data_IF_843946773690
#
_entry.id   IF_843946773690
#
_cell.length_a   1.000
_cell.length_b   1.000
_cell.length_c   1.000
_cell.angle_alpha   90.00
_cell.angle_beta   90.00
_cell.angle_gamma   90.00
#
_symmetry.space_group_name_H-M   'P 1'
#
loop_
_entity.id
_entity.type
_entity.pdbx_description
1 polymer ?
#
# COMPACT_ATOMS: atom_id res chain seq x y z
N UNK A 1 55.04 -9.14 -10.02
CA UNK A 1 53.43 -9.14 -10.28
C UNK A 1 53.04 -10.44 -9.21
N UNK A 2 52.86 -10.14 -8.26
CA UNK A 2 52.51 -10.76 -6.81
C UNK A 2 51.66 -10.92 -7.10
N UNK A 3 50.45 -12.20 -7.02
CA UNK A 3 48.97 -12.88 -6.58
C UNK A 3 49.13 -13.02 -4.93
N UNK A 4 48.23 -12.20 -4.45
CA UNK A 4 47.72 -12.00 -3.09
C UNK A 4 46.30 -12.47 -3.02
N UNK A 5 46.13 -13.48 -3.11
CA UNK A 5 45.00 -14.59 -3.10
C UNK A 5 44.46 -14.46 -1.71
N UNK A 6 44.43 -13.72 -1.16
CA UNK A 6 43.66 -14.10 0.47
C UNK A 6 42.61 -14.95 0.74
N UNK A 7 42.56 -15.66 1.58
CA UNK A 7 41.63 -16.25 2.04
C UNK A 7 40.07 -16.23 2.01
N UNK A 8 40.20 -14.93 2.15
CA UNK A 8 38.24 -14.31 1.91
C UNK A 8 37.97 -14.20 0.75
N UNK A 9 38.81 -14.74 -0.39
CA UNK A 9 37.61 -14.40 -1.69
C UNK A 9 37.36 -16.08 -2.45
N UNK A 10 37.96 -16.81 -1.42
CA UNK A 10 37.32 -18.40 -1.66
C UNK A 10 35.87 -18.68 -0.96
N UNK A 11 35.70 -18.04 -0.17
CA UNK A 11 34.20 -17.41 0.62
C UNK A 11 33.27 -16.99 -0.04
N UNK A 12 33.78 -16.06 -0.88
CA UNK A 12 32.68 -15.05 -1.58
C UNK A 12 32.53 -15.47 -3.07
N UNK A 13 33.27 -16.72 -3.57
CA UNK A 13 33.11 -17.26 -4.69
C UNK A 13 32.41 -18.33 -4.21
N UNK A 14 32.03 -19.37 -3.42
CA UNK A 14 31.30 -20.41 -2.89
C UNK A 14 29.96 -19.89 -2.68
N UNK A 15 29.90 -18.55 -2.11
CA UNK A 15 28.57 -18.16 -1.76
C UNK A 15 27.77 -17.47 -3.44
N UNK A 16 28.55 -17.22 -3.97
CA UNK A 16 28.56 -16.35 -5.38
C UNK A 16 27.30 -17.87 -6.19
N UNK A 17 28.45 -18.83 -5.90
CA UNK A 17 27.86 -20.10 -6.48
C UNK A 17 26.07 -21.05 -5.62
N UNK A 18 26.07 -20.66 -4.68
CA UNK A 18 24.80 -21.08 -3.83
C UNK A 18 23.76 -19.84 -4.68
N UNK A 19 23.98 -18.75 -4.28
CA UNK A 19 23.16 -17.64 -4.71
C UNK A 19 22.65 -18.00 -5.83
N UNK A 20 23.61 -18.52 -7.28
CA UNK A 20 23.35 -18.89 -8.33
C UNK A 20 22.33 -19.73 -8.21
N UNK A 21 22.60 -20.83 -7.71
CA UNK A 21 21.75 -22.10 -7.73
C UNK A 21 20.62 -21.74 -7.40
N UNK A 22 20.19 -20.90 -5.62
CA UNK A 22 19.12 -20.51 -5.81
C UNK A 22 18.04 -19.42 -7.34
N UNK A 23 18.68 -19.22 -7.88
CA UNK A 23 17.83 -17.75 -8.82
C UNK A 23 17.83 -19.01 -9.93
N UNK A 24 18.56 -20.09 -10.41
CA UNK A 24 18.44 -20.89 -11.81
C UNK A 24 16.85 -21.75 -10.97
N UNK A 25 17.06 -22.17 -10.02
CA UNK A 25 15.77 -22.77 -9.23
C UNK A 25 14.85 -21.96 -9.04
N UNK A 26 14.62 -20.64 -9.74
CA UNK A 26 13.64 -19.46 -9.44
C UNK A 26 13.20 -19.36 -8.09
N UNK A 27 13.98 -19.89 -7.39
CA UNK A 27 13.59 -19.40 -5.20
C UNK A 27 14.22 -18.50 -4.87
N UNK A 28 13.92 -17.02 -5.29
CA UNK A 28 14.64 -16.06 -4.92
C UNK A 28 14.16 -15.77 -3.34
N UNK A 29 12.89 -16.39 -2.68
CA UNK A 29 13.15 -16.13 -0.78
C UNK A 29 13.92 -17.12 -0.50
N UNK A 30 14.48 -18.20 -0.75
CA UNK A 30 16.02 -18.56 -0.24
C UNK A 30 17.22 -18.28 -0.61
N UNK A 31 17.54 -17.44 -1.79
CA UNK A 31 18.38 -16.16 -2.26
C UNK A 31 18.70 -14.83 -1.32
N UNK A 32 17.65 -14.23 -1.15
CA UNK A 32 17.25 -13.36 -0.47
C UNK A 32 17.77 -13.60 1.31
N UNK A 33 17.34 -15.04 1.59
CA UNK A 33 17.55 -15.31 2.95
C UNK A 33 18.83 -16.09 2.92
N UNK A 34 19.43 -16.43 2.18
CA UNK A 34 20.99 -16.26 1.77
C UNK A 34 22.11 -14.98 2.08
N UNK A 35 21.17 -13.41 1.72
CA UNK A 35 21.64 -12.33 1.59
C UNK A 35 22.19 -12.27 0.12
N UNK A 36 21.17 -12.63 -0.71
CA UNK A 36 21.08 -12.13 -2.20
C UNK A 36 22.02 -10.45 -2.07
N UNK A 37 21.33 -9.73 -1.62
CA UNK A 37 21.25 -8.20 -1.28
C UNK A 37 22.56 -7.37 -0.87
N UNK A 38 23.27 -8.29 -0.09
CA UNK A 38 24.33 -8.20 0.59
C UNK A 38 25.44 -8.10 0.05
N UNK A 39 25.57 -9.48 -1.02
CA UNK A 39 26.39 -10.34 -1.84
C UNK A 39 27.14 -9.33 -2.49
N UNK A 40 28.45 -9.31 -2.49
CA UNK A 40 29.05 -8.41 -3.72
C UNK A 40 30.09 -9.24 -4.43
N UNK A 41 29.88 -9.39 -5.58
CA UNK A 41 30.95 -10.36 -6.40
C UNK A 41 31.41 -10.21 -6.38
N UNK A 42 32.57 -11.08 -6.90
CA UNK A 42 34.21 -11.10 -6.83
C UNK A 42 34.71 -10.81 -8.07
N UNK A 43 36.06 -10.23 -8.53
CA UNK A 43 36.53 -9.59 -9.67
C UNK A 43 36.52 -11.49 -10.79
N UNK A 44 36.96 -12.53 -9.86
CA UNK A 44 37.71 -13.77 -10.43
C UNK A 44 36.63 -15.04 -10.23
N UNK A 45 34.88 -14.58 -9.93
CA UNK A 45 33.83 -14.74 -10.01
C UNK A 45 33.41 -15.20 -11.94
N UNK A 46 32.69 -16.21 -12.06
CA UNK A 46 32.47 -16.32 -13.28
C UNK A 46 31.85 -15.77 -13.80
N UNK A 47 31.50 -14.40 -14.99
CA UNK A 47 31.00 -13.49 -15.56
C UNK A 47 29.51 -13.64 -15.52
N UNK A 48 29.45 -15.05 -16.25
CA UNK A 48 27.75 -14.79 -16.12
C UNK A 48 26.82 -15.57 -14.74
N UNK A 49 27.40 -15.79 -14.43
CA UNK A 49 27.12 -15.94 -12.50
C UNK A 49 26.55 -14.83 -12.04
N UNK A 50 28.00 -13.94 -12.34
CA UNK A 50 28.00 -12.12 -11.67
C UNK A 50 26.77 -11.35 -12.41
N UNK A 51 26.77 -12.14 -13.73
CA UNK A 51 25.50 -10.69 -14.04
C UNK A 51 23.85 -11.00 -14.10
N UNK A 52 23.79 -13.07 -14.03
CA UNK A 52 22.56 -12.91 -13.23
C UNK A 52 22.19 -12.58 -11.99
N UNK A 53 23.29 -12.45 -10.37
CA UNK A 53 23.41 -12.00 -9.69
C UNK A 53 22.96 -10.68 -9.45
N UNK A 54 23.54 -9.83 -10.27
CA UNK A 54 23.56 -8.63 -10.03
C UNK A 54 22.38 -7.63 -10.45
N UNK A 55 21.39 -8.80 -11.78
CA UNK A 55 20.45 -8.28 -12.60
C UNK A 55 19.29 -8.89 -11.69
N UNK A 56 19.46 -9.79 -10.80
CA UNK A 56 17.92 -10.31 -9.53
C UNK A 56 18.46 -9.09 -9.04
N UNK A 57 19.28 -8.60 -7.93
CA UNK A 57 19.48 -7.60 -7.00
C UNK A 57 18.71 -6.00 -7.76
N UNK A 58 19.07 -5.89 -8.99
CA UNK A 58 18.10 -4.55 -9.83
C UNK A 58 16.92 -4.56 -9.74
N UNK A 59 16.54 -5.92 -10.23
CA UNK A 59 15.19 -6.03 -10.12
C UNK A 59 14.18 -5.89 -8.84
N UNK A 60 15.07 -6.66 -7.80
CA UNK A 60 14.15 -6.80 -6.61
C UNK A 60 14.25 -5.37 -6.05
N UNK A 61 15.65 -4.65 -6.24
CA UNK A 61 15.84 -3.13 -5.88
C UNK A 61 14.59 -2.14 -6.74
N UNK A 62 14.55 -2.27 -7.70
CA UNK A 62 13.28 -1.62 -8.58
C UNK A 62 11.84 -1.72 -7.75
N UNK A 63 11.68 -3.22 -7.83
CA UNK A 63 10.49 -3.53 -7.53
C UNK A 63 10.03 -3.48 -5.96
N UNK A 64 11.08 -2.74 -4.89
CA UNK A 64 10.97 -2.30 -3.74
C UNK A 64 11.13 -0.82 -3.97
N UNK A 65 11.44 -0.36 -4.75
CA UNK A 65 11.51 1.14 -4.94
C UNK A 65 9.81 1.53 -5.59
N UNK A 66 9.17 0.38 -6.43
CA UNK A 66 7.93 1.09 -6.84
C UNK A 66 6.74 0.56 -5.62
N UNK A 67 7.15 -0.29 -5.31
CA UNK A 67 5.59 -0.38 -3.39
C UNK A 67 6.30 0.20 -2.68
N UNK A 68 7.32 1.45 -2.36
CA UNK A 68 7.77 2.55 -1.42
C UNK A 68 6.59 3.47 -2.22
N UNK A 69 6.84 3.95 -3.82
CA UNK A 69 6.07 4.77 -4.29
C UNK A 69 4.70 4.63 -3.67
N UNK A 70 4.15 3.43 -3.89
CA UNK A 70 2.87 2.66 -4.01
C UNK A 70 2.76 3.45 -2.60
N UNK A 71 3.28 2.75 -1.28
CA UNK A 71 2.78 3.03 -0.03
C UNK A 71 2.97 4.24 0.01
N UNK A 72 3.55 5.09 -0.13
CA UNK A 72 4.12 6.91 0.31
C UNK A 72 2.95 7.26 -0.59
N UNK A 73 2.10 6.86 -2.08
CA UNK A 73 0.76 7.49 -2.19
C UNK A 73 0.17 7.42 -1.94
N UNK A 74 -0.30 5.72 -1.09
CA UNK A 74 -1.08 5.77 -0.46
C UNK A 74 -1.69 6.52 0.72
N UNK A 75 -0.25 6.46 1.35
CA UNK A 75 -0.67 7.32 2.98
C UNK A 75 -0.58 9.02 2.63
N UNK A 76 -0.60 9.34 1.31
CA UNK A 76 -0.80 10.90 1.42
C UNK A 76 -2.62 10.86 0.73
N UNK A 77 -3.05 9.94 0.04
CA UNK A 77 -4.49 9.68 -0.44
C UNK A 77 -5.01 9.46 1.16
N UNK A 78 -4.55 9.01 2.42
CA UNK A 78 -5.49 8.72 3.49
C UNK A 78 -5.40 10.02 4.10
N UNK A 79 -4.67 10.44 4.16
CA UNK A 79 -4.31 11.75 4.82
C UNK A 79 -5.19 12.94 4.12
N UNK A 80 -5.53 13.05 3.28
CA UNK A 80 -6.51 13.68 2.53
C UNK A 80 -7.95 12.91 2.52
N UNK A 81 -8.46 12.07 2.68
CA UNK A 81 -9.46 11.13 2.90
C UNK A 81 -10.02 11.97 4.62
N UNK A 82 -8.81 11.32 5.28
CA UNK A 82 -9.58 12.20 7.05
C UNK A 82 -9.30 13.11 6.86
N UNK A 83 -8.81 13.89 6.29
CA UNK A 83 -9.19 15.69 5.80
C UNK A 83 -10.49 16.20 5.56
N UNK A 84 -10.85 15.42 4.61
CA UNK A 84 -12.33 16.01 4.26
C UNK A 84 -13.05 14.94 4.84
N UNK A 85 -12.80 13.89 6.01
CA UNK A 85 -13.65 13.71 6.91
C UNK A 85 -14.21 14.37 7.84
N UNK A 86 -13.20 14.86 8.28
CA UNK A 86 -13.03 15.96 9.56
C UNK A 86 -13.73 16.80 9.25
N UNK A 87 -14.11 17.54 7.39
CA UNK A 87 -14.33 19.00 7.22
C UNK A 87 -15.72 18.57 6.87
N UNK A 88 -16.38 17.10 6.42
CA UNK A 88 -17.56 16.53 6.63
C UNK A 88 -18.38 16.88 7.87
N UNK A 89 -17.70 16.23 8.85
CA UNK A 89 -18.11 16.35 10.09
C UNK A 89 -18.30 17.40 10.92
N UNK A 90 -17.47 18.81 10.20
CA UNK A 90 -17.51 19.71 11.24
C UNK A 90 -18.84 20.72 10.27
N UNK A 91 -19.00 20.50 9.02
CA UNK A 91 -19.65 20.77 8.07
C UNK A 91 -21.31 20.58 8.37
N UNK A 92 -21.32 18.88 9.00
CA UNK A 92 -22.49 18.30 9.36
C UNK A 92 -23.66 19.47 9.89
N UNK A 93 -25.02 19.90 9.53
CA UNK A 93 -25.64 20.70 10.03
C UNK A 93 -26.22 19.71 10.97
N UNK A 94 -26.31 20.44 11.98
CA UNK A 94 -26.77 20.03 13.39
C UNK A 94 -28.63 20.16 13.02
N UNK A 95 -28.74 19.48 12.01
CA UNK A 95 -30.75 19.42 11.61
C UNK A 95 -30.86 19.04 13.15
N UNK A 96 -31.31 19.88 14.09
CA UNK A 96 -32.16 19.88 14.99
C UNK A 96 -33.47 20.04 14.06
N UNK A 97 -34.03 19.51 14.33
CA UNK A 97 -35.51 19.30 13.48
C UNK A 97 -36.11 21.07 13.68
N UNK A 98 -35.90 21.87 13.58
CA UNK A 98 -36.96 23.36 13.17
C UNK A 98 -38.49 22.88 13.62
N UNK A 99 -38.87 23.50 14.70
CA UNK A 99 -40.32 23.17 14.85
C UNK A 99 -40.75 23.82 13.78
N UNK A 100 -42.28 22.93 13.08
CA UNK A 100 -42.94 23.59 12.25
C UNK A 100 -43.38 25.32 12.59
N UNK A 101 -43.71 26.68 12.09
CA UNK A 101 -44.02 27.23 12.80
C UNK A 101 -45.32 27.00 13.06
N UNK A 102 -46.08 27.64 14.03
CA UNK A 102 -47.07 27.20 14.97
C UNK A 102 -48.50 27.77 13.77
N UNK A 103 -48.65 28.61 12.96
CA UNK A 103 -49.57 28.66 11.95
C UNK A 103 -49.23 27.53 10.75
N UNK A 104 -47.96 27.24 10.41
CA UNK A 104 -48.38 25.72 9.60
C UNK A 104 -48.55 24.23 9.86
N UNK A 105 -48.29 24.06 11.31
CA UNK A 105 -49.17 23.33 12.05
C UNK A 105 -50.50 23.68 12.43
N UNK A 106 -51.19 24.57 12.36
CA UNK A 106 -52.35 25.03 12.61
C UNK A 106 -53.16 24.56 11.88
N UNK A 107 -52.94 25.12 10.17
CA UNK A 107 -53.31 24.76 8.82
C UNK A 107 -53.65 23.07 8.62
N UNK A 108 -52.12 22.51 9.10
CA UNK A 108 -52.21 20.76 9.05
C UNK A 108 -53.22 20.35 10.06
N UNK A 109 -53.43 20.62 10.95
CA UNK A 109 -54.67 20.32 12.05
C UNK A 109 -55.86 20.58 11.27
N UNK A 110 -56.41 21.71 11.17
CA UNK A 110 -57.55 21.56 10.31
C UNK A 110 -57.68 20.68 8.86
N UNK A 111 -56.80 20.40 8.21
CA UNK A 111 -56.46 19.91 6.92
C UNK A 111 -56.32 18.37 7.35
N UNK A 112 -56.18 17.98 8.59
CA UNK A 112 -56.35 16.69 9.62
C UNK A 112 -57.81 16.04 9.41
N UNK A 113 -58.33 17.52 10.18
CA UNK A 113 -59.42 17.01 10.83
C UNK A 113 -60.89 16.88 9.60
N UNK A 114 -60.48 17.72 8.13
CA UNK A 114 -61.31 17.98 7.56
C UNK A 114 -61.08 16.40 6.62
N UNK A 115 -60.03 16.26 6.37
CA UNK A 115 -59.57 14.43 5.84
C UNK A 115 -60.43 13.19 6.59
N UNK A 116 -60.49 13.51 8.27
CA UNK A 116 -61.39 12.34 9.24
C UNK A 116 -62.49 12.80 9.14
N UNK A 117 -63.19 14.12 8.78
CA UNK A 117 -65.12 14.34 8.77
C UNK A 117 -65.45 13.90 7.79
N UNK A 118 -64.02 13.98 6.39
CA UNK A 118 -64.86 13.55 5.06
C UNK A 118 -64.55 11.96 5.06
N UNK A 119 -63.70 11.25 5.35
CA UNK A 119 -63.90 10.00 5.71
C UNK A 119 -65.07 8.99 6.54
N UNK A 120 -65.76 9.96 7.24
CA UNK A 120 -66.55 9.30 8.36
C UNK A 120 -67.94 9.73 8.12
N UNK A 121 -68.92 9.29 6.95
CA UNK A 121 -69.90 9.36 6.39
C UNK A 121 -70.49 7.58 5.73
N UNK A 122 -70.98 6.90 5.58
CA UNK A 122 -71.45 6.05 5.06
C UNK A 122 -72.45 6.18 4.14
#
# INVERSE_FOLDING_TARGET
>A
MSGTGGPGNSHACARGQQLFDYLQADDVDAAIQAGLMEYHPCAACDAIKRACIIDAQQRLASAWAARDRYLARQARLARRAAERDLKRAAMAPAHARQPLPAAAAAILARAKAKAAAGKGTP
#
